data_IF_084745800688
#
_entry.id   IF_084745800688
#
_cell.length_a   1.000
_cell.length_b   1.000
_cell.length_c   1.000
_cell.angle_alpha   90.00
_cell.angle_beta   90.00
_cell.angle_gamma   90.00
#
_symmetry.space_group_name_H-M   'P 1'
#
loop_
_entity.id
_entity.type
_entity.pdbx_description
1 polymer ?
#
# COMPACT_ATOMS: atom_id res chain seq x y z
N UNK A 1 -24.05 9.65 -20.52
CA UNK A 1 -23.16 10.59 -20.55
C UNK A 1 -22.01 10.27 -21.69
N UNK A 2 -21.62 9.24 -21.62
CA UNK A 2 -20.44 8.68 -22.84
C UNK A 2 -20.76 8.63 -23.76
N UNK A 3 -22.14 8.54 -24.41
CA UNK A 3 -22.22 8.88 -26.21
C UNK A 3 -22.39 10.37 -26.30
N UNK A 4 -22.24 10.76 -25.58
CA UNK A 4 -22.77 12.48 -25.47
C UNK A 4 -21.62 13.14 -25.75
N UNK A 5 -20.45 12.73 -24.94
CA UNK A 5 -19.06 13.63 -24.72
C UNK A 5 -18.14 12.98 -26.13
N UNK A 6 -18.39 11.46 -26.40
CA UNK A 6 -18.15 11.28 -27.87
C UNK A 6 -18.31 11.58 -28.63
N UNK A 7 -19.37 12.16 -28.82
CA UNK A 7 -20.45 13.16 -29.91
C UNK A 7 -19.82 14.43 -30.38
N UNK A 8 -19.07 15.09 -29.42
CA UNK A 8 -18.77 16.50 -29.00
C UNK A 8 -17.37 16.52 -30.63
N UNK A 9 -16.40 15.81 -30.42
CA UNK A 9 -15.61 16.42 -31.65
C UNK A 9 -16.23 16.17 -32.87
N UNK A 10 -16.80 14.75 -33.33
CA UNK A 10 -17.86 14.86 -34.48
C UNK A 10 -18.42 15.98 -35.02
N UNK A 11 -19.00 16.55 -34.09
CA UNK A 11 -20.77 17.50 -34.05
C UNK A 11 -18.91 19.03 -34.40
N UNK A 12 -18.25 18.98 -33.76
CA UNK A 12 -17.12 19.69 -34.18
C UNK A 12 -16.44 19.76 -35.67
N UNK A 13 -16.16 18.54 -36.10
CA UNK A 13 -15.41 18.49 -37.28
C UNK A 13 -16.96 18.59 -38.40
N UNK A 14 -17.93 18.18 -37.78
CA UNK A 14 -18.86 18.83 -38.79
C UNK A 14 -19.78 19.81 -39.06
N UNK A 15 -19.25 20.63 -37.98
CA UNK A 15 -19.27 22.17 -38.26
C UNK A 15 -18.46 22.73 -39.06
N UNK A 16 -17.46 22.36 -38.77
CA UNK A 16 -15.90 23.03 -39.14
C UNK A 16 -16.07 22.52 -41.15
N UNK A 17 -16.65 21.56 -41.37
CA UNK A 17 -16.94 20.40 -42.66
C UNK A 17 -17.90 21.87 -43.16
N UNK A 18 -19.15 22.27 -42.72
CA UNK A 18 -20.02 22.77 -43.12
C UNK A 18 -19.92 24.52 -43.34
N UNK A 19 -19.00 24.94 -42.57
CA UNK A 19 -19.03 26.51 -42.44
C UNK A 19 -17.70 26.74 -43.13
N UNK A 20 -16.90 26.08 -42.94
CA UNK A 20 -14.80 26.30 -43.02
C UNK A 20 -14.41 25.25 -44.00
N UNK A 21 -15.45 24.63 -45.09
CA UNK A 21 -14.38 22.92 -45.91
C UNK A 21 -13.48 23.99 -46.99
N UNK A 22 -13.36 25.11 -46.89
CA UNK A 22 -12.50 25.88 -48.36
C UNK A 22 -11.14 26.07 -47.60
N UNK A 23 -11.44 26.12 -46.15
CA UNK A 23 -10.05 26.69 -44.99
C UNK A 23 -9.59 25.43 -44.86
N UNK A 24 -10.11 24.46 -44.36
CA UNK A 24 -9.54 23.03 -43.70
C UNK A 24 -8.86 22.31 -45.05
N UNK A 25 -8.05 21.45 -43.84
CA UNK A 25 -7.57 20.58 -44.81
C UNK A 25 -8.07 19.17 -43.77
N UNK A 26 -8.34 18.35 -45.01
CA UNK A 26 -8.40 16.51 -44.08
C UNK A 26 -7.94 16.42 -42.97
N UNK A 27 -6.93 16.71 -42.65
CA UNK A 27 -5.69 15.86 -41.67
C UNK A 27 -6.10 16.80 -40.61
N UNK A 28 -6.44 17.97 -40.41
CA UNK A 28 -7.12 19.04 -39.09
C UNK A 28 -7.90 18.45 -38.58
N UNK A 29 -9.04 17.20 -39.68
CA UNK A 29 -9.81 16.67 -38.75
C UNK A 29 -9.57 15.38 -37.78
N UNK A 30 -8.27 14.72 -38.45
CA UNK A 30 -7.61 14.19 -37.61
C UNK A 30 -7.41 14.29 -36.57
N UNK A 31 -6.35 15.62 -36.32
CA UNK A 31 -6.14 16.35 -35.17
C UNK A 31 -7.23 16.66 -33.94
N UNK A 32 -8.38 16.90 -35.16
CA UNK A 32 -9.53 17.27 -33.68
C UNK A 32 -10.16 15.84 -33.17
N UNK A 33 -10.57 14.71 -33.58
CA UNK A 33 -10.81 13.76 -33.89
C UNK A 33 -10.20 12.54 -32.72
N UNK A 34 -8.96 12.26 -33.33
CA UNK A 34 -8.31 11.30 -32.62
C UNK A 34 -7.37 11.55 -31.59
N UNK A 35 -7.09 13.06 -31.43
CA UNK A 35 -6.74 13.12 -29.45
C UNK A 35 -7.96 13.17 -28.70
N UNK A 36 -8.90 13.85 -28.90
CA UNK A 36 -10.19 14.00 -28.04
C UNK A 36 -10.89 12.72 -27.78
N UNK A 37 -10.85 11.71 -28.71
CA UNK A 37 -11.35 10.08 -28.22
C UNK A 37 -10.29 9.79 -27.64
N UNK A 38 -9.05 9.77 -27.81
CA UNK A 38 -7.72 9.57 -26.91
C UNK A 38 -7.83 10.01 -25.43
N UNK A 39 -7.94 11.49 -25.60
CA UNK A 39 -7.94 12.02 -23.93
C UNK A 39 -8.96 11.08 -23.20
N UNK A 40 -10.64 10.91 -24.17
CA UNK A 40 -11.61 10.71 -23.39
C UNK A 40 -11.30 9.34 -22.52
N UNK A 41 -10.84 8.41 -23.27
CA UNK A 41 -10.39 7.06 -22.42
C UNK A 41 -9.23 7.45 -21.59
N UNK A 42 -7.84 7.97 -21.82
CA UNK A 42 -7.15 8.17 -20.81
C UNK A 42 -7.30 8.78 -19.49
N UNK A 43 -8.24 9.45 -19.63
CA UNK A 43 -8.82 11.03 -18.11
C UNK A 43 -9.86 9.70 -17.39
N UNK A 44 -10.70 8.63 -18.56
CA UNK A 44 -11.66 7.92 -18.03
C UNK A 44 -10.44 6.60 -17.12
N UNK A 45 -9.61 6.34 -18.06
CA UNK A 45 -8.75 5.25 -17.27
C UNK A 45 -7.81 6.05 -16.02
N UNK A 46 -7.42 6.62 -16.04
CA UNK A 46 -6.81 7.55 -14.79
C UNK A 46 -7.81 7.65 -13.75
N UNK A 47 -9.01 8.27 -13.92
CA UNK A 47 -10.13 8.39 -13.06
C UNK A 47 -10.97 6.86 -12.38
N UNK A 48 -10.72 5.99 -13.03
CA UNK A 48 -11.08 4.71 -12.84
C UNK A 48 -10.19 4.14 -12.04
N UNK A 49 -8.64 4.13 -12.32
CA UNK A 49 -7.21 3.93 -11.72
C UNK A 49 -7.56 4.47 -10.18
N UNK A 50 -7.30 5.35 -9.85
CA UNK A 50 -7.21 6.31 -9.08
C UNK A 50 -8.03 5.43 -7.67
N UNK A 51 -9.44 5.81 -8.22
CA UNK A 51 -10.71 5.26 -7.41
C UNK A 51 -10.39 3.71 -7.45
N UNK A 52 -10.70 2.84 -8.05
CA UNK A 52 -10.40 1.29 -7.58
C UNK A 52 -8.92 1.08 -7.14
N UNK A 53 -7.94 2.25 -6.56
CA UNK A 53 -6.74 1.89 -6.13
C UNK A 53 -7.11 1.37 -4.85
N UNK A 54 -6.48 0.47 -3.86
CA UNK A 54 -6.69 0.52 -2.32
C UNK A 54 -5.01 -0.35 -1.68
N UNK A 55 -5.01 0.10 -0.48
CA UNK A 55 -3.72 -0.18 0.03
C UNK A 55 -4.22 -1.08 1.10
N UNK A 56 -3.29 -2.24 0.97
CA UNK A 56 -3.23 -3.21 2.14
C UNK A 56 -2.07 -3.23 2.55
N UNK A 57 -1.87 -3.55 4.16
CA UNK A 57 -0.66 -3.13 4.78
C UNK A 57 -0.69 -5.09 5.19
N UNK A 58 0.47 -5.29 4.97
CA UNK A 58 1.28 -6.50 5.43
C UNK A 58 2.34 -6.27 6.57
N UNK A 59 2.19 -6.97 7.73
CA UNK A 59 2.74 -7.20 8.77
C UNK A 59 3.79 -7.74 8.76
N UNK A 60 4.69 -7.34 9.46
CA UNK A 60 6.01 -8.62 9.66
C UNK A 60 6.44 -7.58 11.15
N UNK A 61 7.68 -8.74 11.24
CA UNK A 61 8.80 -7.08 12.62
C UNK A 61 10.32 -7.60 12.06
N UNK A 62 10.57 -6.69 12.46
CA UNK A 62 12.23 -5.91 12.67
C UNK A 62 12.98 -7.55 13.24
N UNK A 63 13.71 -8.30 12.09
CA UNK A 63 14.28 -9.31 13.00
C UNK A 63 15.79 -8.88 12.87
N UNK A 64 16.79 -7.59 11.71
CA UNK A 64 17.65 -7.52 12.40
C UNK A 64 17.57 -5.86 11.94
N UNK A 65 18.36 -4.93 12.29
CA UNK A 65 18.75 -4.12 11.90
C UNK A 65 20.32 -3.61 11.97
N UNK A 66 20.41 -3.22 10.71
CA UNK A 66 21.76 -2.74 10.38
C UNK A 66 22.10 -1.25 10.21
N UNK A 67 23.84 -1.40 10.71
CA UNK A 67 24.19 0.43 10.44
C UNK A 67 25.62 0.05 9.85
N UNK A 68 25.64 0.90 8.25
CA UNK A 68 26.61 0.49 7.76
C UNK A 68 27.37 2.11 7.42
N UNK A 69 28.60 2.30 8.43
CA UNK A 69 29.36 3.25 7.98
C UNK A 69 30.05 3.76 6.84
N UNK A 70 29.83 5.53 6.72
CA UNK A 70 30.72 5.89 5.25
C UNK A 70 31.86 5.20 4.87
N UNK A 71 32.43 5.40 3.67
CA UNK A 71 33.38 4.93 3.07
C UNK A 71 33.20 5.60 1.56
N UNK A 72 35.14 5.26 1.27
CA UNK A 72 35.12 5.38 0.06
C UNK A 72 35.94 4.40 -0.65
N UNK A 73 35.34 4.46 -2.04
CA UNK A 73 36.53 3.06 -3.09
C UNK A 73 36.80 4.03 -4.17
N UNK A 74 38.09 3.68 -4.68
CA UNK A 74 38.67 3.75 -5.47
C UNK A 74 38.15 2.93 -6.73
N UNK A 75 37.62 3.25 -7.89
CA UNK A 75 36.91 2.88 -8.98
C UNK A 75 37.87 2.97 -10.04
N UNK A 76 38.84 1.70 -10.62
CA UNK A 76 40.04 1.69 -11.66
C UNK A 76 38.93 1.50 -13.06
N UNK A 77 39.28 2.84 -14.06
CA UNK A 77 38.37 2.63 -14.71
C UNK A 77 39.26 2.85 -16.29
N UNK A 78 39.75 2.52 -17.48
CA UNK A 78 40.12 2.64 -18.58
C UNK A 78 38.89 3.39 -19.50
N UNK A 79 39.14 4.47 -20.05
CA UNK A 79 38.35 5.14 -20.91
C UNK A 79 39.08 5.43 -22.38
N UNK A 80 38.93 5.36 -23.27
CA UNK A 80 39.04 5.63 -24.86
C UNK A 80 38.26 7.21 -25.04
N UNK A 81 39.19 7.73 -25.91
CA UNK A 81 38.96 9.16 -26.63
C UNK A 81 39.94 9.29 -27.66
N UNK A 82 38.83 9.62 -29.10
CA UNK A 82 39.31 9.62 -30.62
C UNK A 82 40.14 10.93 -30.09
N UNK A 83 41.47 10.92 -30.50
CA UNK A 83 42.36 12.11 -30.62
C UNK A 83 43.26 12.54 -32.46
N UNK A 84 42.59 12.93 -32.81
CA UNK A 84 42.93 13.82 -33.91
C UNK A 84 44.60 13.56 -34.46
N UNK A 85 44.94 12.55 -35.71
CA UNK A 85 45.98 12.22 -35.98
C UNK A 85 46.78 12.37 -36.82
N UNK A 86 46.21 13.41 -37.75
CA UNK A 86 46.55 14.24 -39.08
C UNK A 86 45.67 14.18 -39.91
N UNK A 87 45.96 14.58 -41.45
CA UNK A 87 44.97 14.55 -42.61
C UNK A 87 45.75 12.91 -43.41
N UNK A 88 44.91 12.36 -43.98
CA UNK A 88 45.40 11.72 -45.24
C UNK A 88 45.99 12.07 -46.58
N UNK A 89 46.23 11.57 -47.45
CA UNK A 89 46.62 12.22 -48.65
C UNK A 89 45.69 12.84 -49.61
N UNK A 90 44.27 12.81 -49.37
CA UNK A 90 43.42 13.39 -49.56
C UNK A 90 42.59 14.02 -48.94
N UNK A 91 42.95 15.00 -48.02
CA UNK A 91 42.64 16.01 -47.05
C UNK A 91 41.60 15.68 -45.88
N UNK A 92 41.38 14.25 -45.52
CA UNK A 92 40.30 14.08 -44.48
C UNK A 92 40.96 13.65 -43.11
N UNK A 93 40.60 14.31 -42.30
CA UNK A 93 41.32 14.66 -40.74
C UNK A 93 40.93 12.50 -40.66
N UNK A 94 42.06 12.21 -40.18
CA UNK A 94 42.09 10.73 -39.50
C UNK A 94 42.27 10.61 -37.68
N UNK A 95 41.67 9.76 -37.28
CA UNK A 95 41.73 10.32 -35.86
C UNK A 95 42.20 8.63 -35.52
N UNK A 96 42.90 8.29 -34.31
CA UNK A 96 43.53 7.16 -33.27
C UNK A 96 42.65 7.14 -32.13
N UNK A 97 42.63 6.28 -31.65
CA UNK A 97 41.89 6.14 -30.70
C UNK A 97 42.95 5.76 -28.80
N UNK A 98 42.85 6.29 -28.21
CA UNK A 98 43.69 6.41 -27.64
C UNK A 98 42.92 6.03 -26.03
N UNK A 99 43.56 5.05 -25.03
CA UNK A 99 43.44 5.22 -23.98
C UNK A 99 43.95 5.95 -22.78
N UNK A 100 43.05 6.57 -21.75
CA UNK A 100 43.70 6.84 -20.62
C UNK A 100 42.54 6.68 -19.74
N UNK A 101 43.68 6.77 -18.31
CA UNK A 101 43.29 6.35 -16.90
C UNK A 101 42.07 7.53 -16.52
N UNK A 102 40.66 6.77 -16.24
CA UNK A 102 39.64 7.39 -15.48
C UNK A 102 39.30 7.03 -15.06
N UNK A 103 40.51 6.93 -13.67
CA UNK A 103 39.59 6.42 -12.37
C UNK A 103 39.36 7.00 -11.79
N UNK A 104 38.27 7.27 -10.78
CA UNK A 104 37.73 8.08 -9.72
C UNK A 104 37.42 7.31 -8.63
N UNK A 105 37.77 8.73 -7.49
CA UNK A 105 36.91 8.32 -6.11
C UNK A 105 35.29 7.93 -6.07
N UNK A 106 34.40 6.92 -5.79
CA UNK A 106 33.51 6.88 -5.05
C UNK A 106 33.11 6.64 -3.59
N UNK A 107 32.02 7.68 -3.35
CA UNK A 107 32.01 8.32 -1.91
C UNK A 107 30.66 7.29 -1.91
N UNK A 108 30.69 6.56 -0.52
CA UNK A 108 29.12 5.59 -0.20
C UNK A 108 28.99 6.09 1.23
N UNK A 109 27.93 6.92 1.07
CA UNK A 109 27.73 7.41 2.69
C UNK A 109 27.16 6.44 3.74
N UNK A 110 26.86 6.80 4.90
CA UNK A 110 26.59 6.15 5.77
C UNK A 110 25.24 5.58 5.76
N UNK A 111 24.75 4.43 5.84
CA UNK A 111 23.04 3.94 5.81
C UNK A 111 22.49 3.02 7.09
N UNK A 112 21.45 3.08 7.14
CA UNK A 112 20.45 2.32 7.96
C UNK A 112 20.17 1.13 7.03
N UNK A 113 19.88 0.05 7.73
CA UNK A 113 18.86 -0.93 6.79
C UNK A 113 18.29 -1.88 7.82
N UNK A 114 16.90 -2.23 7.46
CA UNK A 114 16.40 -3.42 8.44
C UNK A 114 16.21 -4.60 7.73
N UNK A 115 16.24 -5.69 7.75
CA UNK A 115 16.05 -7.17 7.65
C UNK A 115 14.29 -7.54 8.51
N UNK A 116 14.11 -7.96 7.71
CA UNK A 116 12.18 -8.46 8.10
C UNK A 116 12.55 -9.79 8.67
N UNK A 117 11.82 -10.42 9.33
CA UNK A 117 11.23 -12.31 9.24
C UNK A 117 10.78 -12.75 8.38
N UNK A 118 11.02 -12.04 7.14
CA UNK A 118 10.75 -12.98 5.55
C UNK A 118 12.02 -12.71 4.78
N UNK A 119 12.82 -12.32 5.78
CA UNK A 119 14.54 -11.63 5.18
C UNK A 119 14.32 -10.64 3.93
N UNK A 120 13.42 -9.88 3.83
CA UNK A 120 13.32 -8.66 3.35
C UNK A 120 14.36 -7.72 4.11
N UNK A 121 14.88 -7.31 2.99
CA UNK A 121 16.12 -5.80 3.66
C UNK A 121 15.48 -5.05 2.98
N UNK A 122 15.37 -3.62 3.60
CA UNK A 122 15.09 -2.12 3.38
C UNK A 122 15.91 -0.89 4.06
N UNK A 123 16.31 0.01 3.24
CA UNK A 123 16.46 1.22 3.49
C UNK A 123 15.70 2.04 5.01
N UNK A 124 16.34 2.52 6.12
CA UNK A 124 15.31 3.14 7.11
C UNK A 124 15.96 4.18 7.25
N UNK A 125 15.62 5.60 8.22
CA UNK A 125 15.88 6.62 8.59
C UNK A 125 16.80 6.61 9.86
N UNK A 126 18.29 7.39 10.28
CA UNK A 126 18.92 7.04 11.50
C UNK A 126 17.95 6.94 12.84
N UNK A 127 16.83 7.89 12.67
CA UNK A 127 15.70 8.17 13.90
C UNK A 127 15.21 6.81 13.87
N UNK A 128 14.73 5.95 12.64
CA UNK A 128 14.09 4.97 12.88
C UNK A 128 15.10 3.97 13.66
N UNK A 129 16.03 3.68 13.25
CA UNK A 129 16.84 2.84 13.50
C UNK A 129 16.94 3.22 15.21
N UNK A 130 17.67 4.30 15.88
CA UNK A 130 17.44 4.40 16.86
C UNK A 130 16.68 4.49 18.01
N UNK A 131 15.37 4.14 17.32
CA UNK A 131 14.30 4.10 17.92
C UNK A 131 14.00 2.54 17.99
N UNK A 132 14.50 1.66 17.10
CA UNK A 132 14.56 0.54 17.19
C UNK A 132 15.39 0.11 17.48
N UNK A 133 16.78 -0.36 18.01
CA UNK A 133 17.74 -0.23 18.77
C UNK A 133 17.92 0.09 20.32
N UNK A 134 16.73 0.82 20.60
CA UNK A 134 16.92 1.28 21.93
C UNK A 134 16.40 0.16 23.11
N UNK A 135 15.89 -0.41 22.75
CA UNK A 135 15.75 -1.86 23.73
C UNK A 135 16.73 -2.81 23.65
N UNK A 136 17.15 -3.12 22.24
CA UNK A 136 18.23 -3.94 22.22
C UNK A 136 19.69 -3.76 22.64
N UNK A 137 20.53 -4.75 23.33
CA UNK A 137 21.70 -4.71 23.87
C UNK A 137 22.67 -4.59 23.57
N UNK A 138 23.21 -5.24 22.60
CA UNK A 138 24.71 -5.40 22.36
C UNK A 138 24.65 -5.35 20.91
N UNK A 139 25.64 -5.27 19.79
CA UNK A 139 25.49 -4.77 18.55
C UNK A 139 25.88 -6.01 18.18
N UNK A 140 25.97 -7.23 16.98
CA UNK A 140 26.79 -7.80 16.38
C UNK A 140 27.39 -6.77 15.34
N UNK A 141 28.86 -7.02 15.18
CA UNK A 141 29.82 -6.30 14.11
C UNK A 141 30.00 -7.30 13.27
N UNK A 142 30.11 -7.01 11.38
CA UNK A 142 29.81 -7.65 10.44
C UNK A 142 30.63 -6.88 10.33
N UNK A 143 31.35 -7.69 8.73
CA UNK A 143 32.02 -7.03 7.72
C UNK A 143 31.24 -7.31 6.25
N UNK A 144 31.21 -6.30 5.36
CA UNK A 144 30.34 -6.03 4.52
C UNK A 144 31.43 -6.68 3.57
N UNK A 145 31.23 -7.96 3.20
CA UNK A 145 31.93 -8.53 1.61
C UNK A 145 31.72 -7.79 0.50
N UNK A 146 30.75 -7.26 0.01
CA UNK A 146 30.30 -6.46 -1.32
C UNK A 146 31.68 -5.31 -1.34
N UNK A 147 32.43 -5.22 -0.46
CA UNK A 147 33.14 -3.74 -0.25
C UNK A 147 34.91 -4.15 -0.94
N UNK A 148 35.29 -4.38 -1.96
CA UNK A 148 36.04 -4.11 -2.67
C UNK A 148 37.32 -3.11 -2.67
N UNK A 149 38.36 -3.68 -2.46
CA UNK A 149 39.99 -2.84 -2.32
C UNK A 149 39.90 -2.18 -1.14
N UNK A 150 41.41 -1.36 -1.22
CA UNK A 150 42.05 -0.98 -0.40
C UNK A 150 41.88 0.11 0.46
N UNK A 151 40.55 -0.04 0.81
CA UNK A 151 40.21 0.37 1.96
C UNK A 151 39.77 -0.81 3.20
N UNK A 152 39.90 -0.45 4.50
CA UNK A 152 39.38 -1.40 5.23
C UNK A 152 37.95 -0.75 6.36
N UNK A 153 37.14 -0.72 5.83
CA UNK A 153 36.07 -0.20 6.24
C UNK A 153 35.16 -1.37 6.13
N UNK A 154 34.31 -0.97 6.44
CA UNK A 154 32.97 -1.85 6.79
C UNK A 154 32.71 -2.43 7.99
N UNK A 155 33.37 -1.37 9.15
CA UNK A 155 32.63 -2.07 10.23
C UNK A 155 31.16 -1.61 10.59
N UNK A 156 30.68 -2.43 9.90
CA UNK A 156 28.69 -2.78 9.92
C UNK A 156 28.45 -3.36 11.15
N UNK A 157 27.42 -2.58 11.83
CA UNK A 157 27.02 -3.57 13.25
C UNK A 157 25.38 -3.81 12.64
N UNK A 158 25.39 -4.53 13.81
CA UNK A 158 23.71 -4.83 13.42
C UNK A 158 23.07 -5.91 14.58
N UNK A 159 21.86 -4.93 14.90
CA UNK A 159 21.21 -5.72 16.34
C UNK A 159 19.90 -6.48 15.62
N UNK A 160 19.97 -7.68 16.65
CA UNK A 160 19.04 -9.25 16.09
C UNK A 160 17.85 -9.12 17.24
N UNK A 161 16.89 -9.10 16.90
CA UNK A 161 15.68 -9.67 17.77
C UNK A 161 15.99 -10.78 18.43
N UNK A 162 15.61 -11.47 19.42
CA UNK A 162 15.09 -12.36 20.37
C UNK A 162 13.87 -13.17 20.49
N UNK A 163 13.15 -12.80 19.07
CA UNK A 163 11.32 -13.13 18.91
C UNK A 163 10.44 -13.17 20.21
N UNK A 164 10.46 -12.54 21.20
CA UNK A 164 9.83 -12.34 22.46
C UNK A 164 8.71 -11.65 21.78
N UNK A 165 7.60 -11.96 22.47
CA UNK A 165 6.10 -11.55 22.02
C UNK A 165 6.01 -9.68 22.89
N UNK A 166 6.39 -9.83 24.06
CA UNK A 166 6.57 -8.48 24.61
C UNK A 166 7.53 -7.44 24.31
N UNK A 167 8.31 -7.71 23.61
CA UNK A 167 9.08 -7.11 22.73
C UNK A 167 8.82 -6.55 21.63
N UNK A 168 7.69 -7.00 20.74
CA UNK A 168 7.49 -7.20 19.36
C UNK A 168 8.53 -5.46 18.37
N UNK A 169 9.15 -5.46 17.80
CA UNK A 169 9.26 -4.62 16.78
C UNK A 169 8.76 -4.83 15.30
N UNK A 170 7.21 -4.92 15.46
CA UNK A 170 6.00 -4.67 14.27
C UNK A 170 6.67 -3.84 13.51
N UNK A 171 6.25 -4.00 11.72
CA UNK A 171 6.26 -2.98 10.80
C UNK A 171 6.11 -3.42 9.85
N UNK A 172 5.12 -2.12 8.92
CA UNK A 172 4.25 -2.74 8.21
C UNK A 172 4.48 -2.68 6.83
N UNK A 173 4.03 -2.84 5.61
CA UNK A 173 4.27 -2.75 3.90
C UNK A 173 3.33 -2.13 3.56
N UNK A 174 2.97 -1.11 2.96
CA UNK A 174 1.86 -0.71 1.88
C UNK A 174 2.04 -1.37 0.75
N UNK A 175 0.77 -2.29 0.20
CA UNK A 175 0.76 -2.72 -1.04
C UNK A 175 -0.52 -2.36 -1.60
N UNK A 176 -0.38 -1.63 -2.75
CA UNK A 176 -1.26 -1.13 -3.48
C UNK A 176 -2.23 -2.57 -4.55
N UNK A 177 -3.73 -2.42 -4.78
CA UNK A 177 -3.81 -3.29 -5.43
C UNK A 177 -5.38 -2.75 -5.87
N UNK A 178 -6.05 -3.37 -6.56
CA UNK A 178 -7.32 -3.12 -7.48
C UNK A 178 -8.36 -3.20 -6.46
N UNK A 179 -9.21 -2.93 -6.31
CA UNK A 179 -10.32 -2.87 -5.78
C UNK A 179 -11.54 -2.15 -6.37
N UNK A 180 -12.61 -3.04 -7.31
CA UNK A 180 -13.47 -2.45 -8.09
C UNK A 180 -14.44 -2.34 -6.68
N UNK A 181 -14.86 -3.22 -5.79
CA UNK A 181 -16.19 -2.86 -4.68
C UNK A 181 -16.17 -2.12 -4.01
N UNK A 182 -14.90 -0.88 -3.31
CA UNK A 182 -14.79 0.10 -3.44
C UNK A 182 -15.89 0.88 -4.13
N UNK A 183 -16.16 1.23 -5.19
CA UNK A 183 -16.64 1.79 -6.42
C UNK A 183 -17.79 1.63 -7.21
N UNK A 184 -18.11 0.01 -6.90
CA UNK A 184 -19.10 -0.62 -7.78
C UNK A 184 -20.62 -0.48 -6.76
N UNK A 185 -21.71 -0.16 -7.55
CA UNK A 185 -22.79 0.08 -6.90
C UNK A 185 -23.82 -0.99 -7.13
N UNK A 186 -22.78 -2.54 -7.77
CA UNK A 186 -24.16 -3.60 -8.58
C UNK A 186 -24.24 -4.67 -7.63
N UNK A 187 -23.05 -4.85 -6.87
CA UNK A 187 -23.23 -5.88 -5.95
C UNK A 187 -23.00 -6.09 -4.35
N UNK A 188 -21.93 -5.32 -3.90
CA UNK A 188 -21.79 -4.96 -2.40
C UNK A 188 -22.23 -3.59 -2.12
N UNK A 189 -23.43 -3.52 -2.01
CA UNK A 189 -24.22 -1.81 -1.44
C UNK A 189 -23.91 -1.66 0.20
N UNK A 190 -23.04 -1.17 0.20
CA UNK A 190 -22.59 -0.88 1.81
C UNK A 190 -23.01 0.61 1.97
N UNK A 191 -23.64 0.63 3.06
CA UNK A 191 -24.22 1.81 3.14
C UNK A 191 -23.33 2.86 3.31
N UNK A 192 -23.50 4.05 2.88
CA UNK A 192 -22.77 5.26 2.65
C UNK A 192 -22.95 6.20 4.38
N UNK A 193 -21.93 6.08 5.11
CA UNK A 193 -21.79 6.84 6.23
C UNK A 193 -21.01 7.63 6.42
N UNK A 194 -21.24 8.61 6.52
CA UNK A 194 -20.15 10.01 7.26
C UNK A 194 -19.52 9.64 8.10
N UNK A 195 -18.60 11.12 8.43
CA UNK A 195 -17.67 10.79 9.32
C UNK A 195 -18.59 11.20 10.87
N UNK A 196 -19.51 12.19 10.38
CA UNK A 196 -20.49 12.63 11.67
C UNK A 196 -21.56 11.79 12.01
N UNK A 197 -22.07 10.92 10.94
CA UNK A 197 -22.70 9.94 11.36
C UNK A 197 -22.04 8.87 12.25
N UNK A 198 -21.02 8.55 11.54
CA UNK A 198 -19.98 7.15 12.23
C UNK A 198 -19.75 7.94 13.34
N UNK A 199 -19.44 9.64 13.84
CA UNK A 199 -19.62 9.19 15.42
C UNK A 199 -20.18 9.45 16.21
N UNK A 200 -21.57 9.64 15.66
CA UNK A 200 -22.85 9.74 16.77
C UNK A 200 -23.38 8.00 16.99
N UNK A 201 -23.06 7.59 15.67
CA UNK A 201 -23.59 6.04 16.38
C UNK A 201 -22.36 5.34 17.03
N UNK A 202 -21.40 6.10 17.01
CA UNK A 202 -19.96 5.71 17.65
C UNK A 202 -18.85 4.79 17.21
N UNK A 203 -18.76 4.48 15.53
CA UNK A 203 -18.30 3.58 14.93
C UNK A 203 -16.51 4.05 15.17
N UNK A 204 -15.52 3.50 14.90
CA UNK A 204 -14.38 3.51 14.64
C UNK A 204 -13.52 4.09 13.66
N UNK A 205 -13.12 5.37 13.50
CA UNK A 205 -12.29 5.61 12.66
C UNK A 205 -11.37 4.03 11.67
N UNK A 206 -10.72 4.39 11.04
CA UNK A 206 -9.93 3.30 10.09
C UNK A 206 -8.19 3.82 10.76
N UNK A 207 -7.58 3.13 11.67
CA UNK A 207 -6.39 2.88 12.12
C UNK A 207 -5.16 3.53 11.42
N UNK A 208 -4.63 4.71 11.70
CA UNK A 208 -3.27 5.04 10.71
C UNK A 208 -2.16 4.09 10.93
N UNK A 209 -2.02 3.40 9.76
CA UNK A 209 -1.01 2.52 9.37
C UNK A 209 0.10 3.48 8.86
N UNK A 210 1.23 3.29 9.64
CA UNK A 210 2.46 3.96 9.31
C UNK A 210 3.81 2.93 9.47
N UNK A 211 4.57 3.02 8.31
CA UNK A 211 5.34 2.04 8.34
C UNK A 211 6.10 0.92 9.30
N UNK A 212 6.50 1.98 10.57
CA UNK A 212 7.14 1.86 11.61
C UNK A 212 6.74 1.58 12.63
N UNK A 213 5.44 1.90 12.52
CA UNK A 213 4.78 2.65 14.39
C UNK A 213 3.96 1.21 14.65
N UNK A 214 3.81 1.23 15.94
CA UNK A 214 2.75 0.79 17.27
C UNK A 214 1.44 0.88 16.42
N UNK A 215 0.92 0.12 16.03
CA UNK A 215 -0.58 0.20 15.86
C UNK A 215 -1.08 -0.54 17.08
N UNK A 216 -1.98 0.10 17.38
CA UNK A 216 -3.13 -0.26 18.15
C UNK A 216 -4.14 -1.72 17.42
N UNK A 217 -4.17 -2.79 17.61
CA UNK A 217 -4.73 -3.60 16.81
C UNK A 217 -6.18 -3.75 17.53
N UNK A 218 -6.31 -3.15 19.00
CA UNK A 218 -7.58 -3.26 19.74
C UNK A 218 -7.83 -2.27 19.85
N UNK A 219 -9.01 -1.63 19.48
CA UNK A 219 -9.48 -0.34 19.64
C UNK A 219 -10.92 -0.39 20.90
N UNK A 220 -10.96 0.70 21.61
CA UNK A 220 -12.50 0.70 22.38
C UNK A 220 -12.20 -0.57 23.41
N UNK A 221 -11.11 -0.82 23.94
CA UNK A 221 -11.20 -1.64 24.83
C UNK A 221 -10.94 -0.80 26.15
N UNK A 222 -11.22 -0.70 27.27
CA UNK A 222 -11.50 0.00 28.56
C UNK A 222 -9.98 -0.96 28.93
N UNK A 223 -9.52 -1.79 29.52
CA UNK A 223 -8.49 -2.64 29.74
C UNK A 223 -7.18 -2.67 29.23
N UNK A 224 -6.92 -1.55 28.55
CA UNK A 224 -5.60 -1.61 27.65
C UNK A 224 -4.84 -2.01 28.21
N UNK A 225 -4.39 -3.23 28.60
CA UNK A 225 -2.85 -3.43 28.61
C UNK A 225 -1.85 -3.81 27.33
N UNK A 226 -0.78 -3.63 27.99
CA UNK A 226 0.38 -3.33 26.90
C UNK A 226 0.59 -5.21 26.50
N UNK A 227 -0.15 -6.17 26.96
CA UNK A 227 0.49 -7.50 26.78
C UNK A 227 -0.81 -7.53 25.89
N UNK A 228 -1.81 -7.57 25.96
CA UNK A 228 -2.60 -8.14 24.99
C UNK A 228 -2.36 -7.09 23.68
N UNK A 229 -2.42 -5.97 23.59
CA UNK A 229 -1.77 -5.06 22.41
C UNK A 229 -0.40 -5.94 21.55
N UNK A 230 0.48 -5.95 22.27
CA UNK A 230 1.65 -7.27 22.32
C UNK A 230 1.43 -8.71 21.52
N UNK A 231 0.60 -9.13 21.62
CA UNK A 231 0.24 -10.70 21.14
C UNK A 231 -1.05 -10.29 19.95
N UNK A 232 -1.88 -9.70 19.54
CA UNK A 232 -2.41 -8.97 18.54
C UNK A 232 -1.33 -8.14 17.43
N UNK A 233 -0.02 -7.79 18.03
CA UNK A 233 1.09 -6.49 16.62
C UNK A 233 1.52 -8.14 16.55
N UNK A 234 1.86 -9.42 17.32
CA UNK A 234 2.74 -10.05 17.19
C UNK A 234 2.17 -11.50 16.43
N UNK A 235 0.56 -11.47 16.28
CA UNK A 235 -0.06 -12.40 15.00
C UNK A 235 0.12 -11.50 13.90
N UNK A 236 -0.46 -10.29 13.82
CA UNK A 236 -0.40 -9.55 12.60
C UNK A 236 1.35 -9.26 11.98
N UNK A 237 2.09 -9.18 13.10
CA UNK A 237 3.58 -9.43 11.91
C UNK A 237 3.71 -11.11 11.78
N UNK A 238 3.54 -11.62 12.39
CA UNK A 238 4.07 -13.30 12.41
C UNK A 238 3.56 -13.50 11.19
N UNK A 239 2.20 -13.31 11.10
CA UNK A 239 1.05 -13.86 10.06
C UNK A 239 0.67 -12.88 8.50
N UNK A 240 0.94 -11.60 8.69
CA UNK A 240 1.22 -10.85 7.72
C UNK A 240 2.17 -10.84 6.56
N UNK A 241 3.19 -11.55 6.64
CA UNK A 241 3.80 -11.74 5.39
C UNK A 241 3.73 -12.91 4.97
N UNK A 242 3.63 -13.78 5.79
CA UNK A 242 3.25 -15.53 5.55
C UNK A 242 1.94 -15.84 4.71
N UNK A 243 0.97 -15.57 5.56
CA UNK A 243 -0.62 -15.00 5.48
C UNK A 243 -1.21 -14.29 4.80
N UNK A 244 -0.75 -13.34 4.44
CA UNK A 244 -1.07 -12.05 4.60
C UNK A 244 -2.58 -11.67 4.98
N UNK A 245 -2.14 -12.11 6.63
CA UNK A 245 -3.09 -11.77 7.43
C UNK A 245 -3.33 -10.54 7.99
N UNK A 246 -4.04 -9.91 8.62
CA UNK A 246 -3.93 -8.68 9.57
C UNK A 246 -5.34 -8.72 9.98
N UNK A 247 -5.19 -8.43 11.82
CA UNK A 247 -6.60 -8.86 12.46
C UNK A 247 -6.69 -7.44 13.18
N UNK A 248 -8.20 -6.92 13.49
CA UNK A 248 -8.05 -5.51 14.40
C UNK A 248 -9.45 -6.50 15.43
N UNK A 249 -9.69 -6.20 16.57
CA UNK A 249 -10.47 -6.23 17.78
C UNK A 249 -11.04 -5.18 17.99
N UNK A 250 -12.32 -4.52 17.73
CA UNK A 250 -12.92 -3.59 18.02
C UNK A 250 -14.27 -4.09 19.25
N UNK A 251 -14.21 -2.94 20.21
CA UNK A 251 -14.80 -3.51 21.32
C UNK A 251 -15.60 -2.24 21.49
N UNK A 252 -17.13 -2.83 21.61
CA UNK A 252 -18.42 -1.96 21.75
C UNK A 252 -19.27 -2.12 23.06
N UNK A 253 -19.22 -0.97 23.91
CA UNK A 253 -19.49 -1.36 25.52
C UNK A 253 -21.13 -0.72 24.82
N UNK A 254 -22.05 -1.49 26.15
CA UNK A 254 -23.52 -1.96 25.66
C UNK A 254 -24.10 -1.26 24.33
N UNK A 255 -23.49 -1.51 23.24
CA UNK A 255 -23.73 -1.12 21.86
C UNK A 255 -24.71 -2.65 21.07
N UNK A 256 -25.70 -2.55 20.38
CA UNK A 256 -25.91 -3.74 19.89
C UNK A 256 -25.49 -4.52 18.37
N UNK A 257 -25.70 -5.27 18.47
CA UNK A 257 -24.86 -5.97 17.08
C UNK A 257 -25.10 -5.06 15.85
N UNK A 258 -25.69 -4.42 15.66
CA UNK A 258 -25.59 -4.14 14.45
C UNK A 258 -25.16 -3.04 14.25
N UNK A 259 -24.38 -2.67 15.50
CA UNK A 259 -22.99 -1.44 15.23
C UNK A 259 -22.08 -2.42 14.34
N UNK A 260 -21.86 -3.56 14.61
CA UNK A 260 -20.85 -4.52 13.79
C UNK A 260 -20.78 -3.91 11.96
N UNK A 261 -22.10 -4.36 11.95
CA UNK A 261 -22.57 -4.00 10.61
C UNK A 261 -22.00 -2.68 9.88
N UNK A 262 -22.89 -1.77 10.58
CA UNK A 262 -22.35 -0.35 10.12
C UNK A 262 -20.90 -0.17 10.39
N UNK A 263 -20.32 -0.70 11.36
CA UNK A 263 -19.32 -0.50 11.24
C UNK A 263 -18.29 -1.43 10.22
N UNK A 264 -18.53 -2.52 9.62
CA UNK A 264 -18.62 -3.16 7.89
C UNK A 264 -18.64 -2.08 6.89
N UNK A 265 -19.85 -1.52 6.95
CA UNK A 265 -20.11 -0.46 5.91
C UNK A 265 -19.60 0.66 6.02
N UNK A 266 -18.66 1.05 7.11
CA UNK A 266 -17.82 2.95 7.08
C UNK A 266 -16.50 2.42 6.61
N UNK A 267 -16.67 1.19 6.62
CA UNK A 267 -14.86 0.16 6.58
C UNK A 267 -14.90 -0.17 4.95
N UNK A 268 -16.11 0.12 4.22
CA UNK A 268 -16.23 -0.99 3.32
C UNK A 268 -15.58 -2.87 2.98
N UNK A 269 -16.27 -3.02 4.48
CA UNK A 269 -15.76 -4.70 4.67
C UNK A 269 -14.35 -4.83 5.29
N UNK A 270 -13.28 -3.55 5.16
CA UNK A 270 -12.25 -3.95 5.16
C UNK A 270 -11.25 -4.25 4.29
N UNK A 271 -9.64 -3.85 4.12
CA UNK A 271 -8.82 -4.75 3.20
C UNK A 271 -8.81 -6.02 3.14
N UNK A 272 -8.48 -6.35 2.04
CA UNK A 272 -8.70 -7.67 1.57
C UNK A 272 -7.77 -8.96 2.49
N UNK A 273 -7.07 -8.46 2.90
CA UNK A 273 -6.02 -9.33 4.24
C UNK A 273 -6.55 -9.13 5.33
N UNK A 274 -7.43 -8.27 5.87
CA UNK A 274 -7.73 -7.92 7.05
C UNK A 274 -9.09 -8.50 7.87
N UNK A 275 -8.91 -9.19 8.84
CA UNK A 275 -9.75 -9.88 9.91
C UNK A 275 -10.43 -9.30 10.76
N UNK A 276 -11.57 -8.68 10.89
CA UNK A 276 -12.07 -7.80 11.90
C UNK A 276 -13.16 -9.12 12.54
N UNK A 277 -12.48 -8.51 13.99
CA UNK A 277 -12.96 -8.73 15.25
C UNK A 277 -14.25 -7.78 15.93
N UNK A 278 -15.22 -7.60 16.17
CA UNK A 278 -15.83 -6.66 16.80
C UNK A 278 -16.81 -7.68 18.07
N UNK A 279 -16.87 -6.84 19.46
CA UNK A 279 -17.24 -7.75 20.32
C UNK A 279 -18.20 -6.33 21.20
N UNK A 280 -19.47 -7.34 21.58
CA UNK A 280 -19.98 -6.56 22.38
C UNK A 280 -19.97 -6.68 23.60
N UNK A 281 -19.63 -5.58 24.59
CA UNK A 281 -18.91 -5.70 26.19
C UNK A 281 -20.41 -5.27 26.75
N UNK A 282 -20.63 -5.73 28.23
CA UNK A 282 -21.28 -4.91 29.38
C UNK A 282 -19.91 -4.40 29.89
N UNK A 283 -20.67 -2.73 29.59
CA UNK A 283 -19.79 -1.92 30.59
C UNK A 283 -19.22 -1.91 32.38
N UNK A 284 -19.79 -2.56 32.72
CA UNK A 284 -19.44 -2.88 34.30
C UNK A 284 -19.19 -4.73 34.53
N UNK A 285 -19.77 -5.57 33.89
CA UNK A 285 -18.64 -6.69 34.09
C UNK A 285 -17.63 -7.24 33.02
N UNK A 286 -17.91 -6.46 31.95
CA UNK A 286 -17.23 -7.15 31.24
C UNK A 286 -17.51 -7.87 29.82
N UNK A 287 -18.54 -8.59 30.49
CA UNK A 287 -19.48 -9.94 29.81
C UNK A 287 -19.25 -9.90 28.33
N UNK A 288 -18.98 -10.97 28.05
CA UNK A 288 -19.50 -10.49 25.92
C UNK A 288 -20.63 -10.61 26.30
N UNK A 289 -21.57 -10.17 25.28
CA UNK A 289 -23.26 -9.83 25.05
C UNK A 289 -23.35 -10.64 23.63
N UNK A 290 -22.53 -10.37 22.58
CA UNK A 290 -22.22 -10.88 21.60
C UNK A 290 -20.86 -10.39 20.94
N UNK A 291 -20.77 -11.67 19.65
CA UNK A 291 -19.03 -11.08 18.50
C UNK A 291 -19.90 -11.43 17.19
N UNK A 292 -19.52 -10.64 16.68
CA UNK A 292 -19.63 -10.50 14.75
C UNK A 292 -17.95 -10.62 14.32
N UNK A 293 -18.17 -10.80 13.14
CA UNK A 293 -16.82 -10.79 12.70
C UNK A 293 -16.98 -10.60 11.04
N UNK A 294 -15.94 -9.69 9.95
CA UNK A 294 -15.87 -9.75 9.31
C UNK A 294 -14.53 -9.72 8.37
N UNK A 295 -14.50 -10.32 7.10
CA UNK A 295 -13.11 -10.13 6.31
C UNK A 295 -13.79 -10.15 4.43
N UNK A 296 -12.59 -10.41 3.74
CA UNK A 296 -12.32 -10.90 2.63
C UNK A 296 -11.98 -12.20 2.68
N UNK A 297 -12.44 -13.04 3.28
CA UNK A 297 -12.24 -14.53 3.22
C UNK A 297 -12.92 -15.19 1.57
N UNK A 298 -12.32 -16.31 1.12
CA UNK A 298 -12.69 -17.05 0.24
C UNK A 298 -13.73 -18.04 0.92
N UNK A 299 -13.74 -18.43 2.09
CA UNK A 299 -14.40 -19.53 2.85
C UNK A 299 -14.28 -19.22 4.69
N UNK A 300 -15.76 -18.42 5.01
CA UNK A 300 -16.23 -17.38 6.41
C UNK A 300 -15.36 -18.76 7.50
N UNK A 301 -14.98 -19.48 7.35
CA UNK A 301 -14.60 -20.82 8.22
C UNK A 301 -13.95 -20.11 9.92
N UNK A 302 -13.12 -19.04 9.50
CA UNK A 302 -12.16 -18.34 10.69
C UNK A 302 -13.39 -17.68 11.49
N UNK A 303 -14.75 -16.77 10.52
CA UNK A 303 -15.55 -15.91 10.86
C UNK A 303 -16.08 -16.59 11.89
N UNK A 304 -16.85 -17.63 11.45
CA UNK A 304 -17.25 -18.45 11.86
C UNK A 304 -17.32 -19.13 13.40
N UNK A 305 -15.73 -19.83 13.10
CA UNK A 305 -15.00 -20.02 14.72
C UNK A 305 -14.93 -19.50 15.33
N UNK A 306 -14.12 -18.12 15.06
CA UNK A 306 -13.77 -17.02 16.37
C UNK A 306 -15.04 -16.57 16.61
N UNK A 307 -16.42 -16.06 15.81
CA UNK A 307 -17.71 -16.22 16.40
C UNK A 307 -18.61 -16.78 17.98
N UNK A 308 -17.93 -17.93 17.55
CA UNK A 308 -18.67 -19.25 18.18
C UNK A 308 -17.92 -19.60 19.40
N UNK A 309 -16.11 -18.96 19.24
CA UNK A 309 -15.14 -19.05 20.27
C UNK A 309 -15.50 -18.13 21.48
N UNK A 310 -16.19 -17.28 20.72
CA UNK A 310 -16.06 -15.89 21.59
C UNK A 310 -17.39 -15.81 22.13
N UNK A 311 -18.74 -16.63 21.60
CA UNK A 311 -19.70 -16.55 22.47
C UNK A 311 -19.66 -17.64 23.34
N UNK A 312 -18.92 -18.46 23.20
CA UNK A 312 -19.19 -19.47 24.30
C UNK A 312 -18.18 -18.91 25.57
N UNK A 313 -17.52 -17.86 25.57
CA UNK A 313 -17.18 -16.96 26.66
C UNK A 313 -18.07 -15.90 27.60
N UNK A 314 -17.92 -16.33 29.19
CA UNK A 314 -18.38 -15.28 29.85
C UNK A 314 -17.81 -13.95 29.86
N UNK A 315 -16.39 -13.92 29.62
CA UNK A 315 -15.84 -12.60 29.59
C UNK A 315 -15.01 -12.41 28.00
N UNK A 316 -13.98 -11.66 27.69
CA UNK A 316 -13.13 -11.10 26.98
C UNK A 316 -11.73 -11.34 27.74
N UNK A 317 -11.05 -12.57 27.30
CA UNK A 317 -10.09 -12.35 27.27
C UNK A 317 -9.13 -12.76 26.21
N UNK A 318 -8.31 -11.70 25.85
CA UNK A 318 -7.57 -10.78 24.92
C UNK A 318 -6.19 -12.41 24.22
N UNK A 319 -5.56 -12.56 25.55
CA UNK A 319 -4.62 -13.83 25.53
C UNK A 319 -4.83 -15.51 24.63
N UNK A 320 -6.42 -15.28 25.56
CA UNK A 320 -6.91 -16.72 24.99
C UNK A 320 -7.36 -16.45 24.04
N UNK A 321 -7.77 -15.71 23.22
CA UNK A 321 -8.22 -15.06 21.92
C UNK A 321 -7.09 -15.22 20.86
N UNK A 322 -5.88 -14.82 21.57
CA UNK A 322 -4.83 -14.32 20.38
C UNK A 322 -4.28 -15.88 20.43
N UNK A 323 -3.88 -16.88 21.20
CA UNK A 323 -3.75 -17.98 21.33
C UNK A 323 -4.70 -19.23 20.16
N UNK A 324 -5.95 -18.66 20.55
CA UNK A 324 -7.11 -19.53 19.41
C UNK A 324 -6.54 -18.76 18.04
N UNK A 325 -6.45 -17.68 17.96
CA UNK A 325 -6.50 -16.95 16.53
C UNK A 325 -4.82 -17.56 15.81
N UNK A 326 -3.88 -17.84 16.81
CA UNK A 326 -2.30 -18.29 16.06
C UNK A 326 -2.67 -19.47 15.48
N UNK A 327 -3.22 -20.80 16.30
CA UNK A 327 -3.59 -22.08 16.20
C UNK A 327 -4.56 -22.13 14.90
N UNK A 328 -5.40 -21.06 14.40
CA UNK A 328 -6.62 -20.93 13.85
C UNK A 328 -5.68 -20.58 12.55
N UNK A 329 -5.80 -19.24 12.60
CA UNK A 329 -5.22 -18.70 11.04
C UNK A 329 -3.90 -19.80 9.96
N UNK A 330 -3.52 -20.52 10.79
CA UNK A 330 -2.60 -21.07 9.64
C UNK A 330 -3.35 -22.29 8.91
N UNK A 331 -4.51 -22.53 9.32
CA UNK A 331 -5.28 -23.73 8.56
C UNK A 331 -6.58 -23.12 8.27
N UNK A 332 -7.13 -22.19 8.71
CA UNK A 332 -8.25 -21.43 8.59
C UNK A 332 -8.52 -20.49 7.68
N UNK A 333 -7.55 -19.41 7.59
CA UNK A 333 -7.57 -18.37 6.96
C UNK A 333 -6.90 -18.73 5.44
N UNK A 334 -8.17 -18.25 4.72
CA UNK A 334 -7.94 -18.03 3.15
C UNK A 334 -8.37 -16.87 2.72
N UNK A 335 -7.46 -15.74 2.39
CA UNK A 335 -7.93 -14.42 1.89
C UNK A 335 -8.80 -14.77 0.47
N UNK A 336 -9.43 -13.94 -0.05
CA UNK A 336 -10.46 -13.81 -1.33
C UNK A 336 -9.33 -13.03 -2.47
N UNK A 337 -8.73 -13.41 -3.87
CA UNK A 337 -8.59 -12.76 -4.30
C UNK A 337 -8.90 -11.53 -5.03
N UNK A 338 -8.90 -10.40 -5.12
CA UNK A 338 -9.34 -9.20 -5.46
C UNK A 338 -9.98 -9.56 -7.08
N UNK A 339 -9.04 -9.93 -7.86
CA UNK A 339 -9.18 -10.57 -9.18
C UNK A 339 -10.23 -11.10 -9.38
N UNK A 340 -11.04 -12.09 -9.03
CA UNK A 340 -12.19 -12.24 -8.86
C UNK A 340 -13.84 -11.37 -9.31
N UNK A 341 -12.97 -9.95 -8.19
CA UNK A 341 -14.25 -8.54 -8.84
C UNK A 341 -13.66 -7.96 -9.80
N UNK A 342 -13.05 -8.38 -11.07
CA UNK A 342 -12.51 -7.72 -12.28
C UNK A 342 -13.47 -7.58 -12.52
N UNK A 343 -15.03 -8.30 -12.54
CA UNK A 343 -16.04 -8.47 -13.76
C UNK A 343 -16.95 -7.34 -13.32
N UNK A 344 -16.57 -6.91 -12.24
CA UNK A 344 -17.29 -5.58 -11.73
C UNK A 344 -17.13 -4.50 -12.56
N UNK A 345 -18.28 -3.54 -13.18
CA UNK A 345 -18.24 -2.22 -14.05
C UNK A 345 -18.22 -1.36 -13.33
N UNK A 346 -17.51 -0.28 -13.30
CA UNK A 346 -16.98 0.66 -12.75
C UNK A 346 -17.81 2.12 -13.79
N UNK A 347 -18.74 2.63 -13.28
CA UNK A 347 -19.34 3.97 -14.10
C UNK A 347 -18.80 4.77 -13.13
N UNK A 348 -18.67 6.17 -13.93
CA UNK A 348 -18.25 6.96 -13.39
C UNK A 348 -19.55 8.28 -12.58
N UNK A 349 -18.95 9.30 -12.05
CA UNK A 349 -20.06 10.09 -11.45
C UNK A 349 -20.57 10.77 -12.39
N UNK A 350 -21.54 11.47 -12.05
CA UNK A 350 -22.14 12.53 -12.94
C UNK A 350 -21.34 13.50 -13.09
N UNK A 351 -20.51 14.01 -12.03
CA UNK A 351 -19.69 15.32 -12.13
C UNK A 351 -18.38 14.93 -12.43
N UNK A 352 -17.80 13.92 -12.51
CA UNK A 352 -16.97 13.15 -13.48
C UNK A 352 -17.22 13.51 -15.11
N UNK A 353 -17.73 12.89 -15.32
CA UNK A 353 -18.82 13.14 -16.38
C UNK A 353 -18.96 14.35 -16.86
N UNK A 354 -19.34 15.17 -16.12
CA UNK A 354 -19.39 16.71 -16.37
C UNK A 354 -17.80 17.47 -16.54
N UNK A 355 -16.73 17.23 -15.52
CA UNK A 355 -15.49 17.46 -15.84
C UNK A 355 -14.48 16.94 -17.12
N UNK A 356 -15.13 15.56 -17.63
CA UNK A 356 -14.30 14.96 -18.82
C UNK A 356 -14.90 16.26 -20.00
N UNK A 357 -16.23 16.41 -19.96
CA UNK A 357 -17.49 16.67 -20.74
C UNK A 357 -16.91 18.43 -21.25
N UNK A 358 -16.28 19.19 -20.10
CA UNK A 358 -15.68 20.63 -20.25
C UNK A 358 -14.55 20.57 -20.65
N UNK A 359 -13.62 19.74 -20.19
CA UNK A 359 -12.45 19.70 -20.82
C UNK A 359 -12.21 19.02 -22.48
N UNK A 360 -13.32 18.26 -22.60
CA UNK A 360 -13.07 17.97 -24.35
C UNK A 360 -13.48 18.99 -24.80
N UNK A 361 -14.80 19.90 -24.62
CA UNK A 361 -15.27 21.33 -25.05
C UNK A 361 -13.82 22.25 -25.21
N UNK A 362 -13.28 22.13 -23.95
CA UNK A 362 -11.99 23.30 -23.96
C UNK A 362 -11.12 23.07 -25.79
N UNK A 363 -10.57 21.54 -25.49
CA UNK A 363 -9.95 21.19 -26.60
C UNK A 363 -10.41 21.64 -27.44
N UNK A 364 -11.80 21.28 -28.00
CA UNK A 364 -12.33 21.17 -29.00
C UNK A 364 -12.57 22.86 -30.17
N UNK A 365 -12.93 23.19 -28.82
CA UNK A 365 -13.20 25.11 -29.22
C UNK A 365 -11.78 25.29 -29.61
N UNK A 366 -10.40 25.45 -28.91
CA UNK A 366 -8.83 26.00 -28.59
C UNK A 366 -8.64 25.31 -30.32
N UNK A 367 -9.02 24.15 -30.40
CA UNK A 367 -8.54 23.56 -31.99
C UNK A 367 -9.01 24.19 -33.20
N UNK A 368 -10.69 24.54 -32.97
CA UNK A 368 -11.44 24.97 -33.95
C UNK A 368 -11.45 26.30 -34.35
#
# INVERSE_FOLDING_TARGET
MELVILSIPFITALFLLMFYRKETVWWEYLILLAPSILMYFLIRFIIVSAETTSTEYLGAYAAKVYHYDEWDEWIHRTCTKRVYAGTDSKGHARYRTVTYDCSYREYHPERWEIEDNNGSTFPIKKEEYDLLVKRWRTPQQFKDMHRHYYRIDGDAQYYEWNNKKEDIRDITYPKSYKNKIKVSKSIFNFEEIDKTEAKNIGLYEYPDVTRNYYQNPIVGYKKTDSIGNNEFRYINATYGGKYQFRTFLLCYYNKDIIVSEKQRSYWVGGNKNEFIICVGLDSLSNKIQWANCFSWMDEPRLEVYTEQYLNSKDSLDILKLGDFLEKKVPTEWKRKEFKDFEYLKIELTDNQYIGILIFILIYNIGMS
#
